data_IF_762595159336
#
_entry.id   IF_762595159336
#
_cell.length_a   1.000
_cell.length_b   1.000
_cell.length_c   1.000
_cell.angle_alpha   90.00
_cell.angle_beta   90.00
_cell.angle_gamma   90.00
#
_symmetry.space_group_name_H-M   'P 1'
#
loop_
_entity.id
_entity.type
_entity.pdbx_description
1 polymer ?
#
# COMPACT_ATOMS: atom_id res chain seq x y z
N UNK A 1 18.06 1.58 13.63
CA UNK A 1 17.77 0.43 12.82
C UNK A 1 16.29 1.13 12.48
N UNK A 2 16.36 1.88 11.10
CA UNK A 2 14.38 2.58 11.49
C UNK A 2 13.63 1.51 10.19
N UNK A 3 12.50 0.84 11.34
CA UNK A 3 11.98 -0.19 10.91
C UNK A 3 11.03 1.06 9.85
N UNK A 4 11.33 0.33 8.66
CA UNK A 4 10.13 0.82 7.09
C UNK A 4 8.95 0.30 7.43
N UNK A 5 8.20 1.79 7.55
CA UNK A 5 6.66 1.37 7.30
C UNK A 5 6.17 1.48 5.95
N UNK A 6 6.04 0.05 5.71
CA UNK A 6 5.57 -0.40 5.03
C UNK A 6 4.22 -0.73 5.05
N UNK A 7 3.82 0.34 5.67
CA UNK A 7 2.46 0.10 6.36
C UNK A 7 1.36 1.37 6.25
N UNK A 8 0.48 0.60 4.99
CA UNK A 8 -0.89 1.42 5.15
C UNK A 8 -2.04 0.26 5.05
N UNK A 9 -1.41 -0.76 4.78
CA UNK A 9 -2.12 -1.96 4.87
C UNK A 9 -2.98 -2.98 5.54
N UNK A 10 -1.55 -2.50 6.83
CA UNK A 10 -1.42 -3.83 7.94
C UNK A 10 -1.53 -3.21 9.41
N UNK A 11 -2.76 -3.24 9.91
CA UNK A 11 -3.34 -3.01 11.27
C UNK A 11 -4.75 -3.98 11.49
N UNK A 12 -5.27 -4.48 10.67
CA UNK A 12 -6.23 -5.60 11.47
C UNK A 12 -6.59 -6.71 11.15
N UNK A 13 -5.85 -7.90 11.36
CA UNK A 13 -5.72 -9.12 11.56
C UNK A 13 -5.09 -9.47 12.57
N UNK A 14 -5.90 -9.63 13.73
CA UNK A 14 -5.94 -10.43 15.23
C UNK A 14 -7.32 -10.95 15.89
N UNK A 15 -8.07 -11.57 14.82
CA UNK A 15 -9.46 -12.35 15.70
C UNK A 15 -10.02 -13.52 14.57
N UNK A 16 -9.01 -14.51 14.57
CA UNK A 16 -9.63 -15.93 14.21
C UNK A 16 -9.06 -16.45 15.00
N UNK A 17 -9.56 -16.92 16.29
CA UNK A 17 -8.90 -18.03 17.16
C UNK A 17 -10.42 -18.15 18.14
N UNK A 18 -11.31 -19.00 17.71
CA UNK A 18 -11.86 -20.11 18.70
C UNK A 18 -13.17 -20.23 18.44
N UNK A 19 -13.32 -21.22 17.70
CA UNK A 19 -14.74 -22.04 18.32
C UNK A 19 -14.10 -23.34 18.47
N UNK A 20 -14.15 -23.73 20.04
CA UNK A 20 -13.15 -24.98 20.19
C UNK A 20 -13.22 -25.38 21.36
N UNK A 21 -14.66 -25.58 21.87
CA UNK A 21 -15.23 -26.22 23.09
C UNK A 21 -14.24 -26.87 24.61
N UNK A 22 -14.46 -26.84 25.50
CA UNK A 22 -14.30 -27.27 26.93
C UNK A 22 -13.13 -28.12 27.32
N UNK A 23 -12.64 -28.17 28.60
CA UNK A 23 -13.39 -28.11 30.25
C UNK A 23 -11.83 -28.62 30.47
N UNK A 24 -11.88 -28.12 32.03
CA UNK A 24 -11.37 -28.53 33.43
C UNK A 24 -10.29 -28.24 33.72
N UNK A 25 -10.18 -27.31 34.88
CA UNK A 25 -9.18 -26.71 35.83
C UNK A 25 -8.24 -27.98 36.44
N UNK A 26 -7.78 -27.58 37.59
CA UNK A 26 -6.59 -27.19 37.76
C UNK A 26 -5.99 -28.28 38.56
N UNK A 27 -4.67 -27.31 38.94
CA UNK A 27 -3.72 -27.15 39.76
C UNK A 27 -2.13 -26.51 39.64
N UNK A 28 -2.00 -25.94 40.40
CA UNK A 28 -1.01 -25.50 41.76
C UNK A 28 1.03 -25.50 41.03
N UNK A 29 1.77 -24.42 41.64
CA UNK A 29 2.39 -23.85 41.81
C UNK A 29 3.75 -24.69 41.69
N UNK A 30 5.05 -24.18 40.87
CA UNK A 30 6.06 -24.17 42.46
C UNK A 30 7.13 -23.06 41.55
N UNK A 31 7.36 -21.85 42.33
CA UNK A 31 8.66 -20.87 42.16
C UNK A 31 9.91 -21.58 42.51
N UNK A 32 10.94 -21.00 41.58
CA UNK A 32 12.25 -21.47 42.37
C UNK A 32 13.29 -20.35 41.40
N UNK A 33 14.14 -19.03 41.81
CA UNK A 33 14.55 -18.20 41.91
C UNK A 33 16.11 -18.24 41.13
N UNK A 34 16.60 -17.30 40.16
CA UNK A 34 18.34 -16.91 40.68
C UNK A 34 18.94 -17.93 39.95
N UNK A 35 19.62 -16.98 38.86
CA UNK A 35 20.88 -16.16 39.31
C UNK A 35 21.57 -15.43 38.29
N UNK A 36 22.63 -14.49 38.44
CA UNK A 36 22.95 -13.94 37.57
C UNK A 36 24.53 -14.00 36.79
N UNK A 37 25.41 -13.76 35.86
CA UNK A 37 26.28 -13.96 35.84
C UNK A 37 26.91 -13.13 34.13
N UNK A 38 27.12 -11.44 34.42
CA UNK A 38 28.31 -11.24 33.40
C UNK A 38 28.32 -11.09 32.28
N UNK A 39 28.39 -10.15 31.48
CA UNK A 39 29.75 -9.02 30.76
C UNK A 39 30.50 -9.90 29.76
N UNK A 40 30.58 -9.33 28.64
CA UNK A 40 31.23 -9.23 27.61
C UNK A 40 31.36 -8.54 26.66
N UNK A 41 31.90 -6.99 26.83
CA UNK A 41 31.60 -6.19 26.25
C UNK A 41 32.48 -6.36 25.20
N UNK A 42 32.33 -6.06 23.53
CA UNK A 42 33.16 -6.74 22.09
C UNK A 42 32.76 -4.97 21.61
N UNK A 43 33.79 -4.30 21.18
CA UNK A 43 33.62 -3.06 20.48
C UNK A 43 33.63 -3.28 19.07
N UNK A 44 32.67 -3.22 18.50
CA UNK A 44 32.23 -3.27 16.67
C UNK A 44 32.84 -1.74 16.57
N UNK A 45 33.64 -1.66 15.02
CA UNK A 45 33.81 -0.15 14.76
C UNK A 45 32.45 0.58 13.98
N UNK A 46 32.59 1.80 14.55
CA UNK A 46 32.15 2.63 14.39
C UNK A 46 32.10 3.17 12.38
N UNK A 47 31.38 2.53 12.00
CA UNK A 47 31.25 3.36 10.32
C UNK A 47 30.01 4.35 10.26
N UNK A 48 30.71 5.59 10.11
CA UNK A 48 30.26 6.91 9.94
C UNK A 48 29.56 6.42 8.54
N UNK A 49 28.02 6.57 8.86
CA UNK A 49 27.01 6.73 7.59
C UNK A 49 26.76 8.47 7.27
N UNK A 50 28.08 8.72 6.37
CA UNK A 50 27.78 9.80 5.89
C UNK A 50 26.26 10.17 5.52
N UNK A 51 25.88 11.77 5.36
CA UNK A 51 24.66 11.82 5.29
C UNK A 51 24.48 12.46 3.62
N UNK A 52 24.09 11.08 3.15
CA UNK A 52 24.12 11.80 1.52
C UNK A 52 22.84 12.28 1.50
N UNK A 53 22.86 13.81 0.84
CA UNK A 53 21.42 14.52 0.09
C UNK A 53 20.21 14.05 0.16
N UNK A 54 19.71 14.73 0.74
CA UNK A 54 18.42 14.55 1.15
C UNK A 54 17.25 15.71 0.20
N UNK A 55 17.72 16.06 -0.93
CA UNK A 55 17.22 16.94 -1.79
C UNK A 55 17.13 16.12 -3.61
N UNK A 56 17.55 15.50 -3.63
CA UNK A 56 17.76 14.57 -4.88
C UNK A 56 16.40 13.66 -5.45
N UNK A 57 16.43 12.94 -4.13
CA UNK A 57 15.10 11.92 -4.79
C UNK A 57 13.76 11.66 -5.20
N UNK A 58 13.36 13.25 -4.85
CA UNK A 58 11.79 13.58 -5.39
C UNK A 58 12.39 13.88 -7.17
N UNK A 59 13.09 14.53 -7.33
CA UNK A 59 13.15 15.01 -8.82
C UNK A 59 13.49 14.06 -9.80
N UNK A 60 14.13 12.64 -9.26
CA UNK A 60 14.07 11.36 -10.09
C UNK A 60 13.02 10.82 -10.29
N UNK A 61 11.93 10.80 -9.01
CA UNK A 61 11.06 9.69 -9.24
C UNK A 61 10.48 9.67 -10.48
N UNK A 62 9.14 11.24 -10.96
CA UNK A 62 8.83 10.62 -11.79
C UNK A 62 9.22 10.25 -13.19
N UNK A 63 10.24 10.74 -13.35
CA UNK A 63 11.64 10.03 -14.08
C UNK A 63 11.60 8.48 -14.83
N UNK A 64 11.77 7.79 -13.29
CA UNK A 64 11.92 6.52 -13.09
C UNK A 64 10.75 5.90 -13.08
N UNK A 65 9.75 6.60 -13.17
CA UNK A 65 8.25 5.93 -13.24
C UNK A 65 7.56 5.96 -14.58
N UNK A 66 8.32 5.90 -15.45
CA UNK A 66 7.73 6.20 -16.73
C UNK A 66 6.80 5.11 -17.51
N UNK A 67 6.09 5.32 -18.32
CA UNK A 67 4.94 4.28 -18.56
C UNK A 67 3.72 4.57 -18.50
N UNK A 68 2.86 3.76 -19.09
CA UNK A 68 1.35 3.51 -18.73
C UNK A 68 0.66 2.96 -17.97
N UNK A 69 0.15 3.48 -17.19
CA UNK A 69 -0.37 2.43 -15.95
C UNK A 69 -2.21 2.64 -15.79
N UNK A 70 -2.35 1.19 -15.80
CA UNK A 70 -4.14 0.72 -15.55
C UNK A 70 -4.60 0.72 -13.96
N UNK A 71 -5.38 0.78 -13.48
CA UNK A 71 -6.13 0.18 -12.28
C UNK A 71 -5.46 -1.04 -11.79
N UNK A 72 -4.75 -1.53 -10.34
CA UNK A 72 -4.20 -2.98 -10.05
C UNK A 72 -4.93 -3.62 -10.27
N UNK A 73 -6.25 -3.46 -8.95
CA UNK A 73 -7.03 -4.57 -8.71
C UNK A 73 -8.28 -5.28 -9.57
N UNK A 74 -8.72 -4.35 -10.83
CA UNK A 74 -9.12 -5.17 -11.74
C UNK A 74 -8.22 -5.91 -12.25
N UNK A 75 -6.60 -5.93 -12.69
CA UNK A 75 -6.05 -6.73 -13.64
C UNK A 75 -6.13 -7.83 -12.53
N UNK A 76 -5.49 -7.60 -10.92
CA UNK A 76 -5.40 -8.94 -10.42
C UNK A 76 -6.56 -9.60 -9.73
N UNK A 77 -7.89 -9.42 -10.13
CA UNK A 77 -9.40 -9.86 -10.09
C UNK A 77 -9.22 -10.72 -11.44
N UNK A 78 -8.52 -10.88 -12.51
CA UNK A 78 -9.08 -11.53 -13.45
C UNK A 78 -9.43 -13.01 -13.43
N UNK A 79 -9.66 -13.51 -13.80
CA UNK A 79 -9.82 -15.28 -13.47
C UNK A 79 -9.13 -15.68 -13.83
N UNK A 80 -7.98 -15.77 -14.62
CA UNK A 80 -6.92 -16.19 -14.93
C UNK A 80 -5.67 -16.21 -13.95
N UNK A 81 -5.94 -15.42 -13.03
CA UNK A 81 -5.12 -15.41 -11.93
C UNK A 81 -5.65 -15.98 -10.35
N UNK A 82 -6.63 -16.26 -10.58
CA UNK A 82 -7.54 -16.95 -9.44
C UNK A 82 -6.84 -18.38 -9.07
N UNK A 83 -6.30 -19.40 -9.62
CA UNK A 83 -5.16 -20.15 -8.57
C UNK A 83 -4.01 -19.41 -8.50
N UNK A 84 -3.54 -18.86 -8.63
CA UNK A 84 -2.22 -17.79 -8.17
C UNK A 84 -2.83 -17.31 -7.15
N UNK A 85 -3.53 -17.11 -6.86
CA UNK A 85 -4.11 -16.30 -5.19
C UNK A 85 -4.22 -17.40 -4.40
N UNK A 86 -4.75 -18.47 -4.80
CA UNK A 86 -5.24 -19.85 -4.10
C UNK A 86 -3.85 -20.47 -3.62
N UNK A 87 -2.87 -20.29 -4.55
CA UNK A 87 -1.73 -20.99 -4.08
C UNK A 87 -0.65 -19.98 -3.52
N UNK A 88 -0.62 -19.24 -3.59
CA UNK A 88 -0.81 -18.06 -3.23
C UNK A 88 -0.64 -18.83 -1.44
N UNK A 89 -1.74 -18.76 -1.40
CA UNK A 89 -2.87 -18.02 0.14
C UNK A 89 -2.61 -19.36 0.82
N UNK A 90 -2.76 -20.49 0.14
CA UNK A 90 -3.36 -22.31 0.79
C UNK A 90 -1.90 -22.21 2.16
N UNK A 91 -0.54 -21.98 1.39
CA UNK A 91 0.46 -22.10 2.60
C UNK A 91 0.12 -21.47 4.21
N UNK A 92 -0.52 -20.50 3.73
CA UNK A 92 -0.53 -19.75 5.15
C UNK A 92 -2.18 -19.96 6.10
N UNK A 93 -2.92 -19.95 5.32
CA UNK A 93 -3.84 -20.38 5.76
C UNK A 93 -4.78 -21.74 5.57
N UNK A 94 -4.56 -22.70 4.82
CA UNK A 94 -4.82 -24.13 4.92
C UNK A 94 -5.89 -24.44 3.63
N UNK A 95 -5.98 -24.89 3.09
CA UNK A 95 -6.91 -24.94 1.54
C UNK A 95 -8.08 -24.87 1.85
N UNK A 96 -8.75 -25.23 2.91
CA UNK A 96 -10.42 -25.13 3.06
C UNK A 96 -10.50 -23.56 3.64
N UNK A 97 -9.31 -22.51 4.02
CA UNK A 97 -9.70 -21.59 3.95
C UNK A 97 -9.36 -20.20 3.18
N UNK A 98 -8.43 -20.91 1.60
CA UNK A 98 -7.65 -20.55 1.03
C UNK A 98 -8.53 -19.61 -0.05
N UNK A 99 -9.54 -20.35 -0.76
CA UNK A 99 -10.67 -19.78 -1.61
C UNK A 99 -11.81 -18.23 -1.28
N UNK A 100 -11.84 -18.56 0.61
CA UNK A 100 -12.48 -17.18 1.17
C UNK A 100 -11.36 -16.20 1.38
N UNK A 101 -10.75 -16.77 2.27
CA UNK A 101 -9.27 -16.01 1.98
C UNK A 101 -8.65 -15.13 0.68
N UNK A 102 -8.54 -15.53 -0.27
CA UNK A 102 -8.74 -14.63 -1.39
C UNK A 102 -9.78 -13.50 -1.90
N UNK A 103 -10.70 -14.13 -1.49
CA UNK A 103 -12.07 -13.21 -2.21
C UNK A 103 -12.15 -12.05 -0.95
N UNK A 104 -11.52 -12.41 -0.03
CA UNK A 104 -11.52 -11.38 1.42
C UNK A 104 -10.06 -10.11 0.83
N UNK A 105 -9.40 -10.77 0.62
CA UNK A 105 -8.09 -10.18 0.13
C UNK A 105 -8.20 -9.26 -1.29
N UNK A 106 -8.72 -9.43 -1.83
CA UNK A 106 -9.51 -8.81 -3.35
C UNK A 106 -10.26 -7.91 -2.61
N UNK A 107 -11.61 -8.18 -1.88
CA UNK A 107 -12.18 -7.33 -1.77
C UNK A 107 -11.54 -5.75 -0.61
N UNK A 108 -10.50 -6.09 -0.03
CA UNK A 108 -10.29 -5.56 0.76
C UNK A 108 -9.98 -3.51 0.03
N UNK A 109 -9.60 -3.71 -1.21
CA UNK A 109 -8.62 -3.14 -1.79
C UNK A 109 -9.79 -2.53 -3.20
N UNK A 110 -10.93 -2.89 -2.86
CA UNK A 110 -12.43 -2.49 -3.95
C UNK A 110 -13.24 -2.16 -3.23
N UNK A 111 -13.25 -1.25 -2.36
CA UNK A 111 -14.69 -1.02 -1.39
C UNK A 111 -15.32 0.24 -1.71
N UNK A 112 -14.81 0.40 -3.45
CA UNK A 112 -15.99 1.60 -3.54
C UNK A 112 -16.66 2.97 -2.67
N UNK A 113 -16.03 2.62 -1.53
CA UNK A 113 -15.89 4.05 -0.85
C UNK A 113 -14.84 4.73 -0.17
N UNK A 114 -15.03 5.71 0.44
CA UNK A 114 -13.87 6.64 0.61
C UNK A 114 -14.25 7.92 1.12
N UNK A 115 -13.57 8.73 1.85
CA UNK A 115 -13.30 9.85 2.43
C UNK A 115 -14.33 9.68 3.71
N UNK A 116 -15.65 11.00 4.04
CA UNK A 116 -16.26 11.05 5.38
C UNK A 116 -17.02 9.97 5.79
N UNK A 117 -17.76 9.10 4.39
CA UNK A 117 -18.38 7.85 4.76
C UNK A 117 -17.54 6.55 5.04
N UNK A 118 -16.44 6.32 4.08
CA UNK A 118 -15.59 5.56 4.69
C UNK A 118 -15.16 5.65 6.15
N UNK A 119 -15.00 6.90 6.90
CA UNK A 119 -14.10 7.23 8.22
C UNK A 119 -15.85 6.52 9.21
N UNK A 120 -17.29 7.45 8.72
CA UNK A 120 -18.28 6.88 9.87
C UNK A 120 -18.25 5.44 9.63
N UNK A 121 -18.27 4.69 8.50
CA UNK A 121 -18.37 3.04 8.30
C UNK A 121 -17.51 2.59 9.05
N UNK A 122 -16.05 3.21 9.26
CA UNK A 122 -14.91 2.05 9.67
C UNK A 122 -14.43 2.29 10.94
N UNK A 123 -14.89 3.29 11.38
CA UNK A 123 -15.21 3.63 13.10
C UNK A 123 -16.58 3.20 13.43
N UNK A 124 -17.67 3.03 12.88
CA UNK A 124 -18.44 1.84 13.71
C UNK A 124 -18.00 0.48 13.44
N UNK A 125 -17.54 -0.27 12.36
CA UNK A 125 -16.69 -1.87 12.48
C UNK A 125 -15.25 -1.17 12.04
N UNK A 126 -14.51 -1.21 12.58
CA UNK A 126 -12.89 -1.44 12.11
C UNK A 126 -12.71 -3.17 11.45
N UNK A 127 -13.43 -3.91 12.02
CA UNK A 127 -12.95 -5.21 11.09
C UNK A 127 -13.76 -5.57 9.86
N UNK A 128 -13.94 -4.50 9.30
CA UNK A 128 -14.81 -4.60 7.93
C UNK A 128 -14.10 -3.16 7.20
N UNK A 129 -12.96 -3.05 7.45
CA UNK A 129 -11.94 -2.24 7.09
C UNK A 129 -11.44 -2.15 5.86
N UNK A 130 -11.83 -1.68 4.96
CA UNK A 130 -11.31 -1.73 3.22
C UNK A 130 -10.27 -0.46 2.50
N UNK A 131 -9.48 -0.49 1.50
CA UNK A 131 -9.51 0.89 0.82
C UNK A 131 -10.04 0.70 -0.40
N UNK A 132 -10.16 2.15 -1.02
CA UNK A 132 -10.96 2.34 -2.40
C UNK A 132 -9.48 2.90 -3.07
N UNK A 133 -8.97 1.59 -3.83
CA UNK A 133 -7.54 1.79 -5.20
C UNK A 133 -8.32 2.22 -6.41
N UNK A 134 -9.30 2.06 -6.91
CA UNK A 134 -9.40 2.75 -8.09
C UNK A 134 -9.11 4.70 -8.43
N UNK A 135 -8.79 4.42 -9.45
CA UNK A 135 -8.14 5.53 -9.88
C UNK A 135 -9.66 6.72 -10.21
N UNK A 136 -9.99 7.83 -9.53
CA UNK A 136 -10.61 8.83 -9.76
C UNK A 136 -10.94 9.92 -10.34
N UNK A 137 -11.71 10.67 -10.75
CA UNK A 137 -11.79 11.55 -11.70
C UNK A 137 -12.08 11.33 -13.17
N UNK A 138 -12.41 10.24 -13.22
CA UNK A 138 -13.02 9.42 -14.90
C UNK A 138 -11.77 8.55 -15.27
N UNK A 139 -10.40 8.64 -14.68
CA UNK A 139 -9.62 8.49 -15.26
C UNK A 139 -9.46 7.30 -15.38
N UNK A 140 -8.76 6.07 -16.47
CA UNK A 140 -8.53 4.94 -16.47
C UNK A 140 -7.28 4.21 -16.68
N UNK A 141 -6.14 5.19 -17.07
CA UNK A 141 -5.00 5.24 -17.47
C UNK A 141 -4.32 6.48 -16.92
N UNK A 142 -3.02 6.28 -16.65
CA UNK A 142 -2.39 7.34 -16.08
C UNK A 142 -0.72 7.22 -17.16
N UNK A 143 -0.69 8.20 -17.61
CA UNK A 143 0.72 7.81 -18.34
C UNK A 143 1.59 8.87 -17.92
N UNK A 144 2.83 8.30 -17.38
CA UNK A 144 4.09 9.26 -17.04
C UNK A 144 4.77 9.21 -17.72
N UNK A 145 5.69 10.26 -18.52
CA UNK A 145 6.22 10.69 -19.29
C UNK A 145 7.57 11.96 -18.71
N UNK A 146 8.14 11.57 -18.03
CA UNK A 146 9.45 12.54 -17.25
C UNK A 146 8.71 13.39 -15.77
N UNK A 147 8.72 14.14 -16.45
CA UNK A 147 7.51 15.18 -15.54
C UNK A 147 6.41 15.09 -15.98
N UNK A 148 5.90 14.61 -16.95
CA UNK A 148 4.32 14.99 -17.28
C UNK A 148 3.75 13.80 -16.75
N UNK A 149 2.48 14.45 -16.39
CA UNK A 149 1.05 13.11 -15.71
C UNK A 149 0.08 13.52 -16.69
N UNK A 150 -0.31 12.22 -17.81
CA UNK A 150 -1.54 12.42 -18.58
C UNK A 150 -2.15 11.61 -18.16
N UNK A 151 -4.20 11.76 -17.92
CA UNK A 151 -4.97 10.73 -17.69
C UNK A 151 -6.04 11.00 -18.43
N UNK A 152 -6.19 9.41 -18.95
CA UNK A 152 -6.87 8.96 -20.27
C UNK A 152 -8.05 8.68 -19.65
N UNK A 153 -9.11 8.70 -20.24
CA UNK A 153 -10.72 8.16 -20.42
C UNK A 153 -10.25 6.42 -20.76
N UNK A 154 -11.69 5.98 -20.37
CA UNK A 154 -11.88 4.37 -20.95
C UNK A 154 -11.94 4.33 -22.85
N UNK A 155 -11.79 5.45 -23.21
CA UNK A 155 -11.90 5.32 -24.67
C UNK A 155 -10.35 5.81 -25.23
N UNK A 156 -9.36 6.22 -24.63
CA UNK A 156 -8.22 6.76 -24.60
C UNK A 156 -8.16 8.23 -25.02
N UNK A 157 -9.42 9.03 -24.49
CA UNK A 157 -9.22 10.42 -24.97
C UNK A 157 -8.79 10.81 -23.61
N UNK A 158 -7.63 12.08 -23.86
CA UNK A 158 -7.15 12.72 -22.21
C UNK A 158 -8.15 13.31 -21.16
N UNK A 159 -8.15 13.37 -20.55
CA UNK A 159 -8.91 14.00 -19.84
C UNK A 159 -8.00 15.40 -18.86
N UNK A 160 -6.60 14.62 -18.74
CA UNK A 160 -5.58 16.30 -18.23
C UNK A 160 -4.42 15.66 -18.67
N UNK A 161 -3.31 16.96 -18.99
CA UNK A 161 -2.11 16.08 -19.32
C UNK A 161 -1.39 17.43 -18.86
N UNK A 162 -0.57 17.52 -18.05
CA UNK A 162 0.37 18.57 -16.74
C UNK A 162 1.76 18.09 -16.92
N UNK A 163 2.36 19.55 -16.39
CA UNK A 163 3.66 18.97 -16.16
C UNK A 163 3.92 19.28 -14.63
N UNK A 164 4.67 18.62 -13.91
CA UNK A 164 4.91 18.28 -12.79
C UNK A 164 6.25 18.80 -12.15
N UNK A 165 6.18 19.73 -11.26
CA UNK A 165 7.36 20.01 -10.22
C UNK A 165 7.78 19.00 -8.63
N UNK A 166 8.85 18.39 -8.25
CA UNK A 166 8.91 17.99 -7.45
C UNK A 166 8.50 18.82 -6.23
N UNK A 167 7.70 18.61 -4.83
CA UNK A 167 7.74 19.33 -3.47
C UNK A 167 8.18 18.97 -2.19
N UNK A 168 9.38 19.76 -1.48
CA UNK A 168 9.94 19.38 -0.34
C UNK A 168 8.71 19.27 0.91
N UNK A 169 7.76 18.57 0.98
CA UNK A 169 6.79 18.44 1.73
C UNK A 169 7.28 17.48 3.07
N UNK A 170 6.94 17.89 3.97
CA UNK A 170 7.57 17.19 5.20
C UNK A 170 6.76 16.46 5.84
N UNK A 171 6.08 15.24 5.41
CA UNK A 171 5.29 13.94 5.72
C UNK A 171 6.01 12.93 6.56
N UNK A 172 4.87 12.34 7.98
CA UNK A 172 5.40 10.93 8.38
C UNK A 172 5.44 10.02 7.58
N UNK A 173 4.75 9.92 6.26
CA UNK A 173 4.29 8.20 5.71
C UNK A 173 5.61 8.37 4.36
N UNK A 174 6.48 9.15 4.26
CA UNK A 174 7.59 9.10 3.28
C UNK A 174 7.02 9.61 1.79
N UNK A 175 5.94 10.29 1.82
CA UNK A 175 5.54 10.36 0.37
C UNK A 175 5.87 11.49 -0.73
N UNK A 176 6.33 11.12 -1.43
CA UNK A 176 7.08 11.71 -2.70
C UNK A 176 5.66 12.68 -3.21
N UNK A 177 6.29 14.18 -2.61
CA UNK A 177 4.81 15.11 -3.58
C UNK A 177 5.31 16.05 -4.45
N UNK A 178 3.98 16.31 -5.43
CA UNK A 178 4.47 16.75 -6.57
C UNK A 178 3.55 18.09 -7.50
N UNK A 179 3.65 18.51 -7.10
CA UNK A 179 2.51 19.87 -7.85
C UNK A 179 2.65 20.32 -9.71
N UNK A 180 1.31 20.35 -10.05
CA UNK A 180 1.45 21.02 -11.57
C UNK A 180 1.95 21.93 -11.44
N UNK A 181 2.22 22.45 -12.86
CA UNK A 181 2.85 23.64 -13.37
C UNK A 181 1.84 24.78 -13.98
N UNK A 182 0.55 23.77 -13.26
CA UNK A 182 -0.28 24.56 -14.91
C UNK A 182 -1.49 25.35 -13.73
N UNK A 183 -1.78 26.30 -13.79
CA UNK A 183 -2.90 27.18 -12.96
C UNK A 183 -3.80 26.67 -12.81
N UNK A 184 -4.92 25.63 -13.64
CA UNK A 184 -6.45 25.23 -13.12
C UNK A 184 -6.40 23.48 -12.97
N UNK A 185 -5.42 22.83 -12.99
CA UNK A 185 -5.24 21.49 -12.79
C UNK A 185 -6.43 20.61 -11.83
N UNK A 186 -7.35 21.39 -10.98
CA UNK A 186 -8.60 20.93 -10.57
C UNK A 186 -8.01 20.15 -9.70
N UNK A 187 -8.58 18.61 -9.62
CA UNK A 187 -8.33 17.46 -8.38
C UNK A 187 -6.83 16.82 -9.03
N UNK A 188 -6.48 17.14 -10.17
CA UNK A 188 -5.27 16.52 -10.61
C UNK A 188 -3.89 17.77 -10.24
N UNK A 189 -3.93 18.59 -9.16
CA UNK A 189 -3.11 19.90 -8.95
C UNK A 189 -1.92 19.28 -8.04
N UNK A 190 -2.47 18.43 -7.05
CA UNK A 190 -0.77 17.52 -6.42
C UNK A 190 -1.63 15.78 -6.21
N UNK A 191 -0.16 15.52 -6.62
CA UNK A 191 0.36 14.10 -6.50
C UNK A 191 1.33 13.64 -5.41
N UNK A 192 0.57 12.79 -5.11
CA UNK A 192 1.45 12.10 -3.58
C UNK A 192 1.96 10.42 -3.72
N UNK A 193 3.11 10.68 -4.12
CA UNK A 193 3.23 8.77 -4.76
C UNK A 193 4.16 8.34 -2.83
N UNK A 194 3.60 6.91 -3.18
CA UNK A 194 4.55 6.13 -2.51
C UNK A 194 5.82 6.18 -3.07
N UNK A 195 7.26 5.91 -1.67
CA UNK A 195 8.23 6.27 -2.01
C UNK A 195 8.43 4.29 -2.99
N UNK A 196 8.09 3.73 -2.71
CA UNK A 196 8.31 2.32 -3.04
C UNK A 196 8.71 2.31 -4.36
N UNK A 197 9.81 1.08 -4.46
CA UNK A 197 10.62 0.60 -6.00
C UNK A 197 9.43 0.02 -6.70
N UNK A 198 9.14 0.17 -8.20
CA UNK A 198 8.95 -0.60 -9.04
C UNK A 198 9.69 -2.03 -8.82
N UNK A 199 10.83 -1.73 -8.54
CA UNK A 199 11.91 -3.33 -8.71
C UNK A 199 11.42 -3.90 -7.28
N UNK A 200 11.04 -3.34 -6.17
CA UNK A 200 10.52 -4.23 -5.35
C UNK A 200 8.69 -4.37 -4.97
N UNK A 201 7.91 -3.34 -5.54
CA UNK A 201 6.58 -3.73 -5.29
C UNK A 201 5.84 -3.99 -6.75
N UNK A 202 6.32 -3.86 -7.72
CA UNK A 202 6.17 -4.01 -8.73
C UNK A 202 4.62 -3.44 -9.47
N UNK A 203 4.13 -2.47 -8.92
CA UNK A 203 2.94 -1.82 -8.93
C UNK A 203 3.24 0.07 -8.38
N UNK A 204 2.44 0.82 -8.78
CA UNK A 204 2.66 2.33 -8.24
C UNK A 204 1.25 2.13 -7.18
N UNK A 205 2.12 3.30 -6.04
CA UNK A 205 1.03 3.87 -5.27
C UNK A 205 0.58 5.22 -5.12
N UNK A 206 -0.46 5.95 -4.99
CA UNK A 206 -0.19 7.40 -5.37
C UNK A 206 -1.89 8.10 -4.85
N UNK A 207 -1.54 9.24 -4.49
CA UNK A 207 -2.89 9.79 -4.48
C UNK A 207 -2.77 10.82 -5.32
N UNK A 208 -3.80 11.53 -5.50
CA UNK A 208 -3.68 12.97 -6.26
C UNK A 208 -4.99 13.52 -5.42
N UNK A 209 -4.97 15.50 -5.34
CA UNK A 209 -6.24 15.90 -5.22
C UNK A 209 -6.03 17.45 -5.53
N UNK A 210 -7.17 18.53 -5.28
CA UNK A 210 -7.12 19.97 -5.69
C UNK A 210 -6.41 20.03 -4.19
N UNK A 211 -6.22 19.87 -3.30
CA UNK A 211 -6.02 20.59 -2.10
C UNK A 211 -4.86 19.31 -1.21
N UNK A 212 -3.63 20.15 -1.47
CA UNK A 212 -2.33 19.41 -0.48
C UNK A 212 -2.60 18.60 0.95
N UNK A 213 -3.44 19.45 1.64
CA UNK A 213 -3.88 18.55 2.75
C UNK A 213 -5.00 17.49 3.01
N UNK A 214 -5.62 17.23 2.03
CA UNK A 214 -6.18 15.88 1.34
C UNK A 214 -5.63 14.22 1.62
N UNK A 215 -4.25 14.64 0.83
CA UNK A 215 -3.25 13.97 0.72
C UNK A 215 -2.42 13.19 2.11
N UNK A 216 -2.67 14.17 3.27
CA UNK A 216 -1.33 14.07 4.30
C UNK A 216 -1.93 12.88 4.96
N UNK A 217 -3.28 12.75 5.11
CA UNK A 217 -3.68 11.50 5.80
C UNK A 217 -4.40 10.39 5.53
N UNK A 218 -4.03 9.23 5.62
CA UNK A 218 -4.63 7.86 5.31
C UNK A 218 -6.46 7.53 5.67
N UNK A 219 -7.06 8.20 6.91
CA UNK A 219 -7.99 7.80 7.55
C UNK A 219 -9.29 9.02 7.88
N UNK A 220 -8.55 9.90 7.42
CA UNK A 220 -9.09 11.54 7.76
C UNK A 220 -9.49 12.84 6.48
N UNK A 221 -10.18 13.23 6.29
CA UNK A 221 -10.53 14.02 5.13
C UNK A 221 -11.38 13.63 3.82
N UNK A 222 -11.26 14.33 2.78
CA UNK A 222 -12.45 14.19 1.39
C UNK A 222 -11.72 12.68 1.31
N UNK A 223 -10.41 12.50 1.16
CA UNK A 223 -9.76 11.45 0.45
C UNK A 223 -9.75 10.13 1.56
N UNK A 224 -10.09 9.92 2.88
CA UNK A 224 -10.13 8.69 3.68
C UNK A 224 -10.40 7.47 3.31
N UNK A 225 -9.30 6.64 3.42
CA UNK A 225 -9.30 5.05 2.84
C UNK A 225 -8.76 5.04 1.03
N UNK A 226 -8.93 6.16 0.74
CA UNK A 226 -8.57 5.84 -0.40
C UNK A 226 -7.03 6.03 -0.99
N UNK A 227 -6.48 5.34 -1.89
CA UNK A 227 -4.75 5.18 -2.49
C UNK A 227 -4.79 4.81 -3.48
N UNK A 228 -4.99 5.20 -5.03
CA UNK A 228 -4.95 4.50 -6.24
C UNK A 228 -3.89 3.47 -6.64
N UNK A 229 -4.28 2.57 -7.15
CA UNK A 229 -3.19 1.51 -7.49
C UNK A 229 -2.90 1.49 -8.83
N UNK A 230 -1.79 1.28 -9.13
CA UNK A 230 -1.84 1.45 -10.85
C UNK A 230 -0.45 0.24 -11.13
N UNK A 231 -0.76 -0.55 -11.96
CA UNK A 231 0.43 -1.38 -12.78
C UNK A 231 0.67 -0.82 -14.41
N UNK A 232 1.64 -1.43 -14.39
CA UNK A 232 1.75 -0.98 -16.38
C UNK A 232 1.31 -1.77 -16.77
N UNK A 233 0.54 -1.00 -17.99
CA UNK A 233 -0.66 -1.66 -19.01
C UNK A 233 0.67 -3.07 -19.55
N UNK A 234 2.04 -3.26 -19.22
CA UNK A 234 2.12 -4.13 -20.35
C UNK A 234 3.33 -5.60 -19.57
N UNK A 235 2.53 -5.56 -18.11
CA UNK A 235 2.80 -5.94 -17.35
C UNK A 235 3.04 -7.66 -18.03
N UNK A 236 3.41 -8.29 -17.07
CA UNK A 236 3.69 -9.81 -17.56
C UNK A 236 3.25 -10.80 -16.48
N UNK A 237 3.74 -12.17 -16.64
CA UNK A 237 2.53 -12.91 -15.94
C UNK A 237 3.39 -13.05 -14.21
N UNK A 238 5.11 -12.86 -14.49
CA UNK A 238 5.35 -13.30 -13.33
C UNK A 238 5.83 -11.72 -12.50
N UNK A 239 5.54 -10.57 -13.05
CA UNK A 239 5.12 -9.10 -12.63
C UNK A 239 4.07 -9.50 -11.75
N UNK A 240 2.50 -10.16 -12.14
CA UNK A 240 1.39 -10.55 -11.44
C UNK A 240 1.98 -11.18 -10.34
N UNK A 241 2.05 -12.75 -10.60
CA UNK A 241 2.81 -13.15 -9.43
C UNK A 241 3.43 -13.03 -8.21
N UNK A 242 4.55 -11.79 -8.62
CA UNK A 242 5.22 -11.55 -7.80
C UNK A 242 4.30 -10.32 -6.63
N UNK A 243 3.08 -9.47 -7.56
CA UNK A 243 2.51 -8.42 -6.94
C UNK A 243 1.45 -9.96 -6.18
N UNK A 244 0.66 -10.61 -6.42
CA UNK A 244 0.19 -11.02 -5.97
C UNK A 244 0.62 -11.83 -4.34
N UNK A 245 2.23 -12.58 -4.30
CA UNK A 245 2.68 -13.06 -3.20
C UNK A 245 3.06 -12.15 -2.21
N UNK A 246 3.74 -10.96 -2.94
CA UNK A 246 3.64 -9.59 -2.25
C UNK A 246 2.65 -9.38 -0.98
N UNK A 247 1.35 -9.02 -1.55
CA UNK A 247 0.12 -8.59 -1.07
C UNK A 247 -0.38 -9.62 0.01
N UNK A 248 -0.10 -10.76 -0.74
CA UNK A 248 -0.56 -12.27 0.20
C UNK A 248 0.10 -12.31 1.43
N UNK A 249 1.27 -12.03 1.48
CA UNK A 249 2.77 -12.23 2.40
C UNK A 249 2.30 -10.86 3.42
N UNK A 250 2.27 -9.47 3.00
CA UNK A 250 1.97 -8.78 4.03
C UNK A 250 0.80 -8.57 4.64
N UNK A 251 -0.29 -9.47 4.12
CA UNK A 251 -1.63 -9.00 4.89
C UNK A 251 -1.95 -10.32 5.50
N UNK A 252 -1.14 -11.54 5.45
CA UNK A 252 -1.52 -12.51 6.27
C UNK A 252 0.09 -13.48 6.76
N UNK A 253 1.02 -12.80 6.70
CA UNK A 253 2.08 -12.81 7.48
C UNK A 253 1.79 -11.94 8.88
N UNK A 254 1.73 -13.05 10.01
CA UNK A 254 1.63 -12.30 11.48
C UNK A 254 3.37 -11.77 10.98
N UNK A 255 3.37 -9.97 11.86
CA UNK A 255 4.23 -9.27 12.52
C UNK A 255 5.06 -10.41 13.13
N UNK A 256 6.25 -10.48 12.89
CA UNK A 256 7.10 -11.42 14.51
C UNK A 256 7.36 -10.54 14.97
#
# INVERSE_FOLDING_TARGET
MKKRIIACLLCVFCLLSAVGCTSSAPAEAAVSETTASETMVTESPTVEATAAAEGSASGDYLSSIGGTYVELFPELSKPEYRQIWIDAVTPLVGAENAEATTDMLLGMCMAGIYGPEATEKYAADPNSMAFDCYFLGGVQKFVMDGSIITGLDAEGKEIFSHSYQAMDVENENGFLFYQSEDENSGEFTYFAFSPDSMETTYHLEFRYAEDINDLQSWFEGNYAYWNAAGIAENYNLETMQNIIELFVTENLSSAE
#
